data_IF_071811170904
#
_entry.id   IF_071811170904
#
_cell.length_a   1.000
_cell.length_b   1.000
_cell.length_c   1.000
_cell.angle_alpha   90.00
_cell.angle_beta   90.00
_cell.angle_gamma   90.00
#
_symmetry.space_group_name_H-M   'P 1'
#
loop_
_entity.id
_entity.type
_entity.pdbx_description
1 polymer ?
#
# COMPACT_ATOMS: atom_id res chain seq x y z
N UNK A 1 -16.16 -6.82 20.30
CA UNK A 1 -14.84 -6.07 19.82
C UNK A 1 -15.06 -4.94 20.36
N UNK A 2 -13.68 -4.95 21.54
CA UNK A 2 -13.73 -3.69 22.20
C UNK A 2 -13.28 -2.20 21.12
N UNK A 3 -13.63 -0.79 21.07
CA UNK A 3 -12.64 -0.34 20.23
C UNK A 3 -11.51 0.01 21.18
N UNK A 4 -10.96 0.05 19.79
CA UNK A 4 -8.86 0.27 20.55
C UNK A 4 -8.79 1.67 20.11
N UNK A 5 -8.59 2.64 21.75
CA UNK A 5 -8.61 4.07 21.69
C UNK A 5 -7.09 4.07 22.02
N UNK A 6 -6.36 3.86 21.30
CA UNK A 6 -4.83 4.24 21.42
C UNK A 6 -4.51 4.75 20.08
N UNK A 7 -3.79 5.74 19.92
CA UNK A 7 -2.45 5.95 18.90
C UNK A 7 -1.20 5.37 18.36
N UNK A 8 -1.41 4.17 19.07
CA UNK A 8 -0.12 3.17 18.68
C UNK A 8 -0.39 2.60 17.69
N UNK A 9 1.03 2.66 16.65
CA UNK A 9 1.27 2.03 16.09
C UNK A 9 2.83 1.41 15.98
N UNK A 10 3.38 0.81 15.05
CA UNK A 10 4.70 -0.31 15.41
C UNK A 10 5.45 -0.31 14.10
N UNK A 11 7.12 -0.75 14.36
CA UNK A 11 7.67 -0.76 13.19
C UNK A 11 8.08 0.53 12.28
N UNK A 12 6.79 0.73 11.33
CA UNK A 12 6.44 1.65 10.48
C UNK A 12 5.16 2.79 9.87
N UNK A 13 5.23 3.46 9.73
CA UNK A 13 4.40 4.13 9.14
C UNK A 13 4.44 5.47 8.04
N UNK A 14 3.57 5.48 7.45
CA UNK A 14 3.48 6.83 6.34
C UNK A 14 2.15 7.13 6.30
N UNK A 15 2.60 8.52 7.01
CA UNK A 15 1.39 9.26 7.75
C UNK A 15 0.90 10.57 6.75
N UNK A 16 0.01 11.05 6.72
CA UNK A 16 -0.81 12.01 6.15
C UNK A 16 -1.21 13.04 7.53
N UNK A 17 -0.85 14.35 7.85
CA UNK A 17 -1.16 15.19 8.68
C UNK A 17 -1.78 16.47 8.23
N UNK A 18 -2.73 16.98 8.64
CA UNK A 18 -3.05 18.25 8.27
C UNK A 18 -2.92 19.04 9.26
N UNK A 19 -3.33 20.45 9.36
CA UNK A 19 -2.77 21.40 10.66
C UNK A 19 -4.41 21.77 11.11
N UNK A 20 -5.65 21.37 10.53
CA UNK A 20 -7.03 22.16 10.87
C UNK A 20 -7.82 20.75 10.78
N UNK A 21 -8.67 20.18 11.23
CA UNK A 21 -9.68 18.97 10.28
C UNK A 21 -11.29 20.54 9.74
N UNK A 22 -11.53 19.99 8.28
CA UNK A 22 -12.58 20.77 7.91
C UNK A 22 -12.08 20.56 5.94
N UNK A 23 -13.27 21.18 5.49
CA UNK A 23 -13.09 21.57 4.23
C UNK A 23 -11.66 22.35 4.00
N UNK A 24 -11.08 21.56 2.44
CA UNK A 24 -9.78 22.41 1.82
C UNK A 24 -10.14 22.20 0.76
N UNK A 25 -9.13 22.83 -0.34
CA UNK A 25 -9.02 22.17 -1.45
C UNK A 25 -8.35 21.22 -1.44
N UNK A 26 -8.39 20.24 -2.52
CA UNK A 26 -8.38 19.28 -2.96
C UNK A 26 -8.60 18.65 -4.21
N UNK A 27 -7.64 17.95 -4.50
CA UNK A 27 -7.20 17.41 -6.54
C UNK A 27 -8.20 16.50 -5.94
N UNK A 28 -9.63 16.50 -6.61
CA UNK A 28 -10.55 15.72 -6.95
C UNK A 28 -10.43 14.25 -8.58
N UNK A 29 -10.28 13.24 -7.88
CA UNK A 29 -9.89 12.54 -9.35
C UNK A 29 -10.71 10.91 -9.38
N UNK A 30 -11.36 11.20 -10.44
CA UNK A 30 -12.42 10.14 -11.23
C UNK A 30 -11.96 9.36 -12.21
N UNK A 31 -11.33 7.96 -11.89
CA UNK A 31 -11.21 7.00 -12.91
C UNK A 31 -12.00 5.93 -13.21
N UNK A 32 -12.21 5.27 -14.51
CA UNK A 32 -12.88 3.76 -14.38
C UNK A 32 -11.85 3.16 -15.76
N UNK A 33 -11.66 1.79 -15.49
CA UNK A 33 -11.02 0.81 -16.94
C UNK A 33 -9.56 1.31 -16.86
N UNK A 34 -8.43 0.25 -15.95
CA UNK A 34 -7.43 0.57 -16.01
C UNK A 34 -7.22 -0.09 -17.66
N UNK A 35 -6.58 1.13 -18.41
CA UNK A 35 -6.24 0.41 -19.57
C UNK A 35 -4.53 0.47 -19.45
N UNK A 36 -3.73 0.71 -18.49
CA UNK A 36 -2.18 0.50 -18.44
C UNK A 36 -1.94 -0.45 -17.34
N UNK A 37 -0.94 -0.69 -17.34
CA UNK A 37 0.09 -1.62 -15.92
C UNK A 37 -0.05 -1.36 -14.99
N UNK A 38 0.01 0.22 -14.90
CA UNK A 38 0.13 0.44 -13.63
C UNK A 38 -1.07 0.73 -12.92
N UNK A 39 -0.87 0.23 -11.21
CA UNK A 39 -2.02 0.78 -10.85
C UNK A 39 -2.72 2.08 -10.05
N UNK A 40 -3.61 2.71 -9.06
CA UNK A 40 -3.90 3.85 -9.38
C UNK A 40 -2.73 4.71 -8.85
N UNK A 41 -2.95 4.66 -7.49
CA UNK A 41 -1.31 5.38 -6.76
C UNK A 41 -0.37 5.49 -7.81
N UNK A 42 0.34 4.42 -8.11
CA UNK A 42 1.50 4.50 -9.52
C UNK A 42 0.89 5.24 -10.23
N UNK A 43 -0.17 5.11 -11.15
CA UNK A 43 0.05 6.02 -12.13
C UNK A 43 -0.02 7.30 -11.98
N UNK A 44 -0.64 8.26 -10.91
CA UNK A 44 -0.47 9.42 -10.23
C UNK A 44 1.13 9.38 -10.14
N UNK A 45 1.28 8.64 -9.34
CA UNK A 45 2.95 9.11 -8.93
C UNK A 45 4.08 9.32 -10.17
N UNK A 46 3.65 8.23 -10.81
CA UNK A 46 4.62 8.34 -12.24
C UNK A 46 4.58 9.54 -13.22
N UNK A 47 2.75 10.10 -13.23
CA UNK A 47 2.92 11.31 -13.95
C UNK A 47 3.28 12.72 -13.08
N UNK A 48 3.03 12.64 -12.13
CA UNK A 48 3.93 13.40 -11.40
C UNK A 48 5.83 13.33 -11.23
N UNK A 49 6.40 12.15 -10.89
CA UNK A 49 7.97 12.13 -11.79
C UNK A 49 7.76 12.55 -13.16
N UNK A 50 7.32 12.06 -14.40
CA UNK A 50 7.26 12.88 -15.41
C UNK A 50 7.50 14.20 -15.65
N UNK A 51 6.45 14.71 -14.76
CA UNK A 51 6.46 16.48 -14.75
C UNK A 51 7.37 17.11 -13.81
N UNK A 52 7.54 16.26 -12.66
CA UNK A 52 8.33 17.28 -11.93
C UNK A 52 9.69 16.84 -11.82
N UNK A 53 9.81 15.46 -12.32
CA UNK A 53 11.57 15.21 -12.00
C UNK A 53 12.29 14.75 -10.60
N UNK A 54 13.26 15.50 -10.29
CA UNK A 54 13.93 15.58 -8.89
C UNK A 54 13.26 16.17 -8.25
N UNK A 55 12.15 17.27 -8.45
CA UNK A 55 11.79 17.92 -7.59
C UNK A 55 10.61 16.77 -7.15
N UNK A 56 11.04 16.86 -5.79
CA UNK A 56 9.69 15.33 -4.98
C UNK A 56 8.78 16.29 -4.85
N UNK A 57 7.62 15.39 -5.48
CA UNK A 57 6.29 16.01 -4.71
C UNK A 57 5.72 14.91 -4.25
N UNK A 58 4.80 15.01 -3.22
CA UNK A 58 3.98 13.58 -2.10
C UNK A 58 2.86 14.46 -2.19
N UNK A 59 1.93 13.72 -2.62
CA UNK A 59 0.78 13.74 -2.39
C UNK A 59 -0.05 12.51 -1.25
N UNK A 60 -0.77 13.08 -0.44
CA UNK A 60 -1.47 12.16 -0.02
C UNK A 60 -3.28 12.28 0.08
N UNK A 61 -4.11 11.21 0.62
CA UNK A 61 -5.50 11.55 0.33
C UNK A 61 -6.30 10.16 0.77
N UNK A 62 -7.42 10.23 0.44
CA UNK A 62 -8.16 9.34 0.30
C UNK A 62 -8.36 8.99 -0.80
N UNK A 63 -9.26 7.55 -1.27
CA UNK A 63 -9.46 7.20 -2.82
C UNK A 63 -10.43 6.02 -1.92
N UNK A 64 -11.70 5.60 -3.30
CA UNK A 64 -12.35 5.25 -2.57
C UNK A 64 -12.38 3.99 -4.09
N UNK A 65 -11.95 2.31 -3.73
CA UNK A 65 -12.22 1.57 -4.63
C UNK A 65 -14.34 1.48 -4.92
N UNK A 66 -14.64 1.93 -5.62
CA UNK A 66 -16.09 1.71 -5.65
C UNK A 66 -16.43 0.34 -6.37
N UNK A 67 -15.83 0.27 -7.51
CA UNK A 67 -16.27 -0.76 -8.23
C UNK A 67 -15.30 -1.91 -8.36
N UNK A 68 -15.24 -3.50 -8.30
CA UNK A 68 -13.96 -4.25 -8.74
C UNK A 68 -13.59 -5.00 -7.32
N UNK A 69 -12.55 -5.43 -7.78
CA UNK A 69 -11.67 -6.35 -6.71
C UNK A 69 -9.86 -6.09 -6.84
N UNK A 70 -9.32 -6.59 -5.78
CA UNK A 70 -8.07 -5.53 -5.28
C UNK A 70 -7.51 -6.69 -4.64
N UNK A 71 -6.28 -6.93 -5.21
CA UNK A 71 -5.36 -7.67 -3.94
C UNK A 71 -4.63 -7.27 -3.35
N UNK A 72 -4.94 -7.53 -2.02
CA UNK A 72 -4.40 -6.80 -0.77
C UNK A 72 -3.67 -8.16 0.03
N UNK A 73 -3.14 -7.57 0.78
CA UNK A 73 -2.34 -8.64 2.21
C UNK A 73 -2.67 -7.88 3.51
N UNK A 74 -2.45 -8.94 3.89
CA UNK A 74 -2.37 -8.70 5.93
C UNK A 74 -1.03 -9.36 6.59
N UNK A 75 -0.38 -8.95 7.20
CA UNK A 75 0.46 -9.83 7.92
C UNK A 75 -0.02 -10.58 8.93
N UNK A 76 0.45 -11.50 9.15
CA UNK A 76 0.59 -12.57 9.85
C UNK A 76 1.73 -12.51 11.06
N UNK A 77 1.68 -13.34 11.97
CA UNK A 77 2.47 -13.29 13.33
C UNK A 77 3.78 -13.27 12.64
N UNK A 78 4.83 -12.33 13.35
CA UNK A 78 6.22 -12.41 12.99
C UNK A 78 6.45 -14.04 13.49
N UNK A 79 7.42 -14.57 12.08
CA UNK A 79 8.37 -15.79 12.32
C UNK A 79 9.23 -15.24 13.69
N UNK A 80 9.59 -16.96 13.91
CA UNK A 80 10.57 -17.07 15.03
C UNK A 80 11.63 -17.53 14.37
N UNK A 81 12.37 -17.18 13.01
CA UNK A 81 13.50 -16.77 12.97
C UNK A 81 13.74 -15.59 11.72
N UNK A 82 14.68 -14.78 11.22
CA UNK A 82 14.99 -13.78 10.68
C UNK A 82 14.33 -14.15 9.09
N UNK A 83 13.92 -13.15 8.43
CA UNK A 83 14.05 -13.03 7.11
C UNK A 83 15.49 -13.07 6.31
N UNK A 84 15.58 -13.49 5.73
CA UNK A 84 17.06 -13.62 5.08
C UNK A 84 17.08 -12.77 3.49
N UNK A 85 16.25 -11.89 2.81
CA UNK A 85 16.47 -11.01 2.18
C UNK A 85 15.20 -10.10 1.98
N UNK A 86 15.01 -8.88 2.42
CA UNK A 86 14.46 -7.44 1.61
C UNK A 86 13.48 -7.56 0.56
N UNK A 87 14.47 -8.61 -0.95
CA UNK A 87 13.20 -8.43 -2.03
C UNK A 87 12.28 -9.13 -1.80
N UNK A 88 11.13 -8.01 -2.53
CA UNK A 88 9.96 -8.43 -3.18
C UNK A 88 9.74 -9.54 -4.46
N UNK A 89 9.82 -10.56 -4.16
CA UNK A 89 10.20 -11.76 -5.54
C UNK A 89 8.62 -11.74 -5.70
N UNK A 90 8.85 -10.02 -7.01
CA UNK A 90 7.44 -10.16 -8.08
C UNK A 90 6.75 -11.28 -8.34
N UNK A 91 6.22 -12.71 -8.62
CA UNK A 91 6.16 -13.72 -9.07
C UNK A 91 6.66 -14.03 -10.34
N UNK A 92 7.99 -15.13 -10.55
CA UNK A 92 8.00 -15.87 -12.01
C UNK A 92 7.91 -17.42 -10.99
N UNK A 93 7.64 -18.08 -11.12
CA UNK A 93 6.82 -19.68 -11.67
C UNK A 93 8.27 -20.18 -10.11
N UNK A 94 7.07 -21.32 -9.23
CA UNK A 94 7.76 -22.71 -9.45
C UNK A 94 6.50 -23.44 -8.49
N UNK A 95 6.51 -24.30 -9.36
CA UNK A 95 5.49 -26.16 -9.10
C UNK A 95 5.76 -26.43 -7.24
N UNK A 96 4.54 -26.88 -7.14
CA UNK A 96 4.40 -27.62 -6.59
C UNK A 96 5.47 -28.49 -5.37
N UNK A 97 5.55 -28.61 -3.89
CA UNK A 97 5.74 -30.15 -3.17
C UNK A 97 5.02 -29.59 -1.47
N UNK A 98 4.59 -30.78 -1.08
CA UNK A 98 3.87 -30.88 0.10
C UNK A 98 5.22 -31.02 1.60
N UNK A 99 4.85 -30.10 2.38
CA UNK A 99 4.72 -31.44 3.86
C UNK A 99 4.55 -30.74 4.97
N UNK A 100 3.81 -31.26 6.17
CA UNK A 100 3.91 -31.05 7.09
C UNK A 100 4.94 -30.87 8.50
N UNK A 101 5.14 -29.74 9.42
CA UNK A 101 5.60 -30.85 10.86
C UNK A 101 6.93 -30.05 11.19
N UNK A 102 7.05 -29.12 12.14
CA UNK A 102 8.13 -28.95 13.20
C UNK A 102 9.25 -28.77 12.87
N UNK A 103 9.84 -27.59 12.56
CA UNK A 103 10.79 -26.48 13.13
C UNK A 103 12.02 -27.98 13.12
N UNK A 104 13.35 -28.08 12.32
CA UNK A 104 14.32 -28.52 12.09
C UNK A 104 15.01 -28.63 10.40
N UNK A 105 15.10 -27.24 10.42
CA UNK A 105 16.57 -26.83 9.20
C UNK A 105 16.13 -25.43 8.52
N UNK A 106 16.83 -24.96 9.38
CA UNK A 106 17.64 -23.17 9.10
C UNK A 106 18.08 -23.33 7.74
N UNK A 107 17.34 -24.20 6.64
CA UNK A 107 17.77 -23.70 5.30
C UNK A 107 17.17 -22.28 4.63
N UNK A 108 17.84 -21.09 4.89
CA UNK A 108 17.72 -19.75 4.43
C UNK A 108 16.75 -19.11 3.57
N UNK A 109 16.23 -18.47 4.31
CA UNK A 109 16.00 -16.85 4.18
C UNK A 109 14.23 -16.92 3.90
N UNK A 110 13.40 -16.90 4.97
CA UNK A 110 12.11 -16.60 4.63
C UNK A 110 11.37 -15.46 3.66
N UNK A 111 10.91 -15.60 2.59
CA UNK A 111 10.84 -14.99 1.81
C UNK A 111 9.44 -13.84 2.36
N UNK A 112 9.49 -12.66 1.96
CA UNK A 112 8.19 -11.78 2.82
C UNK A 112 7.04 -12.01 1.86
N UNK A 113 6.61 -12.67 0.71
CA UNK A 113 5.71 -12.82 -0.23
C UNK A 113 5.13 -13.86 0.07
N UNK A 114 5.84 -14.77 1.25
CA UNK A 114 5.52 -16.82 1.29
C UNK A 114 5.32 -16.10 2.66
N UNK A 115 5.45 -15.40 3.08
CA UNK A 115 4.72 -14.93 4.82
C UNK A 115 3.83 -14.17 4.76
N UNK A 116 3.60 -13.59 4.07
CA UNK A 116 2.63 -12.61 3.83
C UNK A 116 0.94 -13.18 3.55
N UNK A 117 0.04 -12.82 3.78
CA UNK A 117 -1.27 -13.34 3.51
C UNK A 117 -2.29 -12.53 2.22
N UNK A 118 -1.83 -13.15 1.22
CA UNK A 118 -2.44 -12.44 0.15
C UNK A 118 -4.05 -12.73 -0.13
N UNK A 119 -4.85 -11.54 -0.43
CA UNK A 119 -6.69 -11.70 -0.31
C UNK A 119 -6.86 -11.37 -1.80
N UNK A 120 -8.40 -11.64 -2.43
CA UNK A 120 -8.58 -10.18 -3.30
C UNK A 120 -10.16 -10.06 -2.59
N UNK A 121 -10.18 -8.98 -2.26
CA UNK A 121 -11.09 -8.27 -1.62
C UNK A 121 -11.96 -7.20 -2.16
N UNK A 122 -12.98 -7.19 -2.02
CA UNK A 122 -14.17 -6.59 -2.96
C UNK A 122 -14.50 -4.92 -2.58
N UNK A 123 -14.80 -4.28 -3.75
CA UNK A 123 -15.44 -3.34 -3.47
C UNK A 123 -16.46 -3.36 -2.36
N UNK A 124 -16.96 -1.80 -2.52
CA UNK A 124 -16.22 -0.81 -1.57
C UNK A 124 -15.12 -0.50 -0.57
N UNK A 125 -14.26 -0.19 -0.78
CA UNK A 125 -12.75 -0.13 -0.03
C UNK A 125 -12.59 1.16 -0.04
N UNK A 126 -12.53 1.98 0.96
CA UNK A 126 -11.69 3.33 1.53
C UNK A 126 -10.51 2.87 2.06
N UNK A 127 -9.51 3.76 1.07
CA UNK A 127 -8.01 3.57 0.86
C UNK A 127 -7.40 4.86 1.20
N UNK A 128 -6.62 4.81 2.28
CA UNK A 128 -5.70 5.69 2.59
C UNK A 128 -4.45 5.16 2.18
N UNK A 129 -4.14 7.00 1.21
CA UNK A 129 -2.62 6.16 0.06
C UNK A 129 -1.75 8.00 0.52
N UNK A 130 -0.43 7.43 0.51
CA UNK A 130 0.79 8.33 0.99
C UNK A 130 1.94 7.77 -0.35
N UNK A 131 1.98 8.60 -1.01
CA UNK A 131 3.00 8.67 -2.02
C UNK A 131 4.07 9.65 -2.76
N UNK A 132 5.21 9.51 -2.85
CA UNK A 132 6.03 9.98 -3.48
C UNK A 132 6.45 10.39 -4.83
N UNK A 133 6.26 11.33 -5.99
CA UNK A 133 7.38 11.31 -7.35
C UNK A 133 8.35 10.59 -7.34
N UNK A 134 9.64 11.58 -6.14
CA UNK A 134 10.91 10.85 -6.18
C UNK A 134 10.88 11.05 -4.99
N UNK A 135 12.63 10.21 -4.24
CA UNK A 135 13.33 10.01 -3.10
C UNK A 135 14.50 10.82 -3.24
N UNK A 136 14.81 12.08 -2.40
CA UNK A 136 15.59 12.53 -2.48
C UNK A 136 16.83 12.44 -1.54
N UNK A 137 16.64 10.64 -1.49
CA UNK A 137 17.91 10.46 -0.56
C UNK A 137 17.16 9.86 1.10
N UNK A 138 16.05 9.57 1.35
CA UNK A 138 15.15 9.94 2.87
C UNK A 138 14.95 8.36 2.55
N UNK A 139 15.29 7.66 1.67
CA UNK A 139 14.88 6.02 2.00
C UNK A 139 13.12 6.06 1.93
N UNK A 140 12.70 6.84 1.08
CA UNK A 140 11.05 7.07 1.11
C UNK A 140 10.60 5.87 0.66
N UNK A 141 9.68 5.14 1.66
CA UNK A 141 8.48 4.07 0.99
C UNK A 141 8.12 5.19 -0.14
N UNK A 142 7.95 5.12 -1.33
CA UNK A 142 7.83 5.76 -2.61
C UNK A 142 5.94 5.30 -2.75
N UNK A 143 5.26 4.31 -2.52
CA UNK A 143 3.94 4.29 -2.81
C UNK A 143 3.74 3.31 -1.29
N UNK A 144 2.60 3.42 -0.36
CA UNK A 144 2.05 2.77 0.40
C UNK A 144 0.51 3.04 1.38
N UNK A 145 -0.18 2.29 0.43
CA UNK A 145 -2.16 2.28 0.41
C UNK A 145 -2.83 1.57 1.32
N UNK A 146 -3.28 1.50 2.48
CA UNK A 146 -3.93 0.88 3.37
C UNK A 146 -5.27 0.86 3.22
N UNK A 147 -6.37 0.04 2.95
CA UNK A 147 -7.53 0.11 2.97
C UNK A 147 -8.56 -0.40 3.38
N UNK A 148 -9.76 -0.26 4.44
CA UNK A 148 -11.05 -0.80 4.97
C UNK A 148 -11.98 -0.88 4.34
N UNK A 149 -13.08 -1.22 5.27
CA UNK A 149 -14.40 -1.65 4.55
C UNK A 149 -15.72 -1.73 5.66
N UNK A 150 -16.42 -1.47 5.43
CA UNK A 150 -17.76 -1.75 6.43
C UNK A 150 -18.08 -3.31 6.28
N UNK A 151 -17.95 -4.01 5.23
CA UNK A 151 -17.71 -5.59 4.90
C UNK A 151 -17.03 -6.55 5.32
N UNK A 152 -15.65 -5.39 5.95
CA UNK A 152 -14.99 -6.76 6.90
C UNK A 152 -13.37 -6.58 6.43
N UNK A 153 -13.48 -6.13 4.43
CA UNK A 153 -11.77 -6.41 4.26
C UNK A 153 -11.44 -5.13 4.60
N UNK A 154 -10.15 -5.21 5.09
CA UNK A 154 -9.10 -4.59 4.74
C UNK A 154 -7.81 -5.23 4.59
N UNK A 155 -6.75 -4.08 4.69
CA UNK A 155 -5.49 -4.66 4.35
C UNK A 155 -4.61 -3.94 3.54
N UNK A 156 -3.33 -3.90 3.25
CA UNK A 156 -2.47 -3.43 2.76
C UNK A 156 -2.49 -3.02 0.88
N UNK A 157 -3.15 -2.80 0.21
CA UNK A 157 -3.51 -2.68 -1.51
C UNK A 157 -2.17 -3.14 -2.25
N UNK A 158 -2.45 -3.93 -3.35
CA UNK A 158 -0.94 -3.81 -4.28
C UNK A 158 -1.76 -2.83 -5.44
N UNK A 159 -2.58 -3.79 -5.80
CA UNK A 159 -3.19 -3.73 -7.19
C UNK A 159 -4.62 -4.11 -7.58
N UNK A 160 -5.84 -3.02 -8.60
CA UNK A 160 -7.00 -3.88 -9.03
C UNK A 160 -6.65 -5.38 -9.46
N UNK A 161 -7.81 -5.89 -9.42
CA UNK A 161 -7.96 -7.58 -10.30
C UNK A 161 -8.69 -7.59 -11.24
N UNK A 162 -9.72 -6.46 -11.35
CA UNK A 162 -10.31 -6.38 -12.28
C UNK A 162 -10.28 -5.06 -13.03
N UNK A 163 -9.66 -5.10 -14.03
CA UNK A 163 -9.13 -3.31 -14.71
C UNK A 163 -10.13 -3.12 -15.69
N UNK A 164 -10.98 -4.08 -16.26
CA UNK A 164 -11.60 -3.63 -17.18
C UNK A 164 -12.90 -3.33 -16.79
N UNK A 165 -13.49 -3.21 -15.14
CA UNK A 165 -14.55 -3.26 -14.48
C UNK A 165 -14.69 -1.71 -13.40
N UNK A 166 -13.31 -1.72 -12.92
CA UNK A 166 -12.84 -0.97 -12.09
C UNK A 166 -13.12 0.42 -11.80
N UNK A 167 -13.65 1.05 -10.57
CA UNK A 167 -14.15 2.13 -10.61
C UNK A 167 -13.33 3.10 -9.56
N UNK A 168 -12.53 3.97 -9.37
CA UNK A 168 -11.91 5.20 -8.72
C UNK A 168 -12.60 6.32 -7.72
N UNK A 169 -12.71 6.73 -6.61
CA UNK A 169 -12.99 8.03 -6.68
C UNK A 169 -11.75 8.72 -5.44
N UNK A 170 -11.12 9.65 -6.10
CA UNK A 170 -9.55 10.12 -4.84
C UNK A 170 -9.57 11.55 -4.52
N UNK A 171 -9.46 11.75 -3.35
CA UNK A 171 -9.23 13.13 -2.86
C UNK A 171 -7.90 13.51 -2.23
N UNK A 172 -6.82 14.02 -2.68
CA UNK A 172 -5.57 14.48 -2.46
C UNK A 172 -4.88 15.95 -2.60
N UNK A 173 -4.25 15.69 -1.52
CA UNK A 173 -3.42 17.28 -1.59
C UNK A 173 -2.03 16.72 -1.53
N UNK A 174 -1.37 18.02 -2.22
CA UNK A 174 0.30 17.71 -1.78
C UNK A 174 0.35 18.16 -0.22
N UNK A 175 1.86 17.42 0.02
CA UNK A 175 2.21 18.15 1.66
C UNK A 175 3.07 18.78 1.44
N UNK A 176 3.49 19.95 1.80
CA UNK A 176 3.73 21.37 2.41
C UNK A 176 5.52 20.37 2.91
N UNK A 177 5.61 19.64 3.32
CA UNK A 177 6.34 19.39 4.30
C UNK A 177 6.64 17.69 4.65
N UNK A 178 8.00 16.64 4.75
CA UNK A 178 8.23 15.54 4.99
C UNK A 178 9.00 15.84 6.11
N UNK A 179 8.21 14.66 7.16
CA UNK A 179 9.32 14.55 8.07
C UNK A 179 9.60 12.85 7.89
N UNK A 180 11.04 12.74 8.07
CA UNK A 180 11.76 11.20 8.36
C UNK A 180 11.86 11.39 9.34
N UNK A 181 11.56 10.70 10.38
CA UNK A 181 11.72 10.11 12.02
C UNK A 181 11.97 8.59 11.49
N UNK A 182 13.31 8.40 12.81
CA UNK A 182 13.88 7.13 12.63
C UNK A 182 14.24 6.31 11.23
N UNK A 183 15.17 6.92 10.82
CA UNK A 183 15.29 6.31 9.65
C UNK A 183 16.40 5.19 10.01
N UNK A 184 16.04 4.17 9.66
CA UNK A 184 17.17 2.89 9.29
C UNK A 184 17.70 2.66 8.16
#
# INVERSE_FOLDING_TARGET
MGIIDSPKFSLMANLAISAEPGAAEVVHCKCSVRSGKDNFPETIRKGLAEHYGEKCVSLAGIFLLKEGEAKLHVMPDFPGCPFGSLEEVCCKFISSVLFKTSCRSCLRCLQIDKWLHFFTMKAPLVCASVFHSYDPGHKLRMEHTHCYSDHGDAGHYHYDTTPDTVVYEGWFTAAEKIYRIDEV
#
